data_IF_685761260471
#
_entry.id   IF_685761260471
#
_cell.length_a   1.000
_cell.length_b   1.000
_cell.length_c   1.000
_cell.angle_alpha   90.00
_cell.angle_beta   90.00
_cell.angle_gamma   90.00
#
_symmetry.space_group_name_H-M   'P 1'
#
loop_
_entity.id
_entity.type
_entity.pdbx_description
1 polymer ?
#
# COMPACT_ATOMS: atom_id res chain seq x y z
N UNK A 1 -9.23 -4.15 7.56
CA UNK A 1 -8.63 -3.53 6.89
C UNK A 1 -8.03 -2.27 7.89
N UNK A 2 -6.51 -2.36 8.27
CA UNK A 2 -5.77 -1.59 9.27
C UNK A 2 -4.42 -1.09 8.13
N UNK A 3 -4.40 0.45 8.64
CA UNK A 3 -3.29 1.06 8.16
C UNK A 3 -2.18 1.05 9.12
N UNK A 4 -0.90 0.90 9.00
CA UNK A 4 -0.03 1.30 9.95
C UNK A 4 0.92 1.75 9.86
N UNK A 5 1.78 2.74 10.03
CA UNK A 5 2.44 3.81 9.61
C UNK A 5 4.06 3.43 10.48
N UNK A 6 5.19 2.62 9.59
CA UNK A 6 6.17 2.28 10.77
C UNK A 6 7.21 3.52 10.93
N UNK A 7 7.62 3.97 9.47
CA UNK A 7 8.68 5.60 9.62
C UNK A 7 8.46 6.79 9.43
N UNK A 8 8.69 7.65 9.42
CA UNK A 8 8.42 8.71 9.20
C UNK A 8 9.62 9.61 8.48
N UNK A 9 9.93 10.17 7.36
CA UNK A 9 10.97 11.54 7.38
C UNK A 9 10.10 12.53 6.47
N UNK A 10 9.94 13.56 7.43
CA UNK A 10 9.42 14.88 6.33
C UNK A 10 7.80 14.66 6.67
N UNK A 11 7.52 14.88 5.40
CA UNK A 11 6.05 14.94 5.31
C UNK A 11 6.40 13.11 4.50
N UNK A 12 7.57 12.37 4.51
CA UNK A 12 7.46 10.91 3.53
C UNK A 12 6.63 9.81 4.53
N UNK A 13 5.96 9.02 4.42
CA UNK A 13 5.54 7.51 5.05
C UNK A 13 5.65 6.57 4.69
N UNK A 14 6.30 5.31 5.19
CA UNK A 14 6.75 4.03 5.04
C UNK A 14 5.72 3.70 5.95
N UNK A 15 4.86 2.86 5.92
CA UNK A 15 3.50 1.52 6.77
C UNK A 15 3.20 0.59 5.10
N UNK A 16 2.31 -0.11 6.49
CA UNK A 16 1.93 -1.27 5.96
C UNK A 16 0.40 -0.97 5.64
N UNK A 17 -0.77 -1.66 4.65
CA UNK A 17 -2.06 -1.84 4.66
C UNK A 17 -1.91 -3.11 5.12
N UNK A 18 -2.97 -3.30 6.39
CA UNK A 18 -3.62 -5.30 6.10
C UNK A 18 -4.84 -5.15 5.54
N UNK A 19 -5.01 -6.35 4.24
CA UNK A 19 -6.30 -6.02 4.07
C UNK A 19 -6.20 -8.04 4.09
N UNK A 20 -7.82 -8.45 3.55
CA UNK A 20 -8.03 -9.90 3.60
C UNK A 20 -7.12 -11.09 2.92
N UNK A 21 -6.51 -10.45 1.99
CA UNK A 21 -5.56 -10.42 0.69
C UNK A 21 -4.38 -10.59 0.98
N UNK A 22 -3.88 -10.43 1.91
CA UNK A 22 -2.35 -9.82 1.76
C UNK A 22 -2.03 -8.42 2.90
N UNK A 23 -0.89 -8.19 2.82
CA UNK A 23 -0.67 -6.63 3.05
C UNK A 23 0.26 -5.98 2.21
N UNK A 24 0.17 -4.79 1.74
CA UNK A 24 0.34 -3.98 1.20
C UNK A 24 1.79 -3.25 1.66
N UNK A 25 2.84 -3.04 1.08
CA UNK A 25 3.73 -1.87 1.76
C UNK A 25 3.36 -0.60 0.88
N UNK A 26 3.94 0.35 1.93
CA UNK A 26 3.60 1.98 1.43
C UNK A 26 4.74 2.44 1.57
N UNK A 27 5.24 3.81 0.50
CA UNK A 27 4.43 3.90 -0.89
C UNK A 27 4.11 2.55 -1.47
N UNK A 28 3.08 2.74 -2.85
CA UNK A 28 2.81 1.52 -3.68
C UNK A 28 2.32 2.54 -4.57
N UNK A 29 2.75 1.91 -5.75
CA UNK A 29 2.53 2.13 -7.36
C UNK A 29 1.36 0.71 -7.64
N UNK A 30 0.48 1.44 -8.16
CA UNK A 30 -0.61 -0.31 -8.06
C UNK A 30 -0.78 0.39 -10.04
N UNK A 31 -0.69 -0.92 -10.21
CA UNK A 31 -0.86 -1.06 -12.09
C UNK A 31 -2.62 -1.08 -12.33
N UNK A 32 -3.06 -0.52 -13.57
CA UNK A 32 -4.44 -0.70 -13.77
C UNK A 32 -4.55 -1.49 -15.08
N UNK A 33 -5.81 -2.37 -14.02
CA UNK A 33 -5.93 -3.92 -14.92
C UNK A 33 -7.63 -3.15 -15.36
N UNK A 34 -8.13 -3.07 -16.37
CA UNK A 34 -9.07 -2.68 -17.25
C UNK A 34 -9.19 -3.99 -18.19
N UNK A 35 -10.57 -4.45 -18.08
CA UNK A 35 -11.15 -5.90 -18.62
C UNK A 35 -10.67 -7.43 -18.39
N UNK A 36 -10.17 -7.15 -17.26
CA UNK A 36 -9.35 -8.22 -17.08
C UNK A 36 -8.08 -8.77 -17.32
N UNK A 37 -6.99 -7.75 -17.81
CA UNK A 37 -5.82 -7.76 -18.16
C UNK A 37 -5.38 -6.36 -17.18
N UNK A 38 -3.68 -6.31 -17.13
CA UNK A 38 -2.75 -5.28 -16.37
C UNK A 38 -2.24 -4.59 -17.55
#
# INVERSE_FOLDING_TARGET
MKFSVSQRDGLARRGEIDLSRGRIQTPAFMPVGTYGTV
#
